data_IF_967272839261
#
_entry.id   IF_967272839261
#
_cell.length_a   1.000
_cell.length_b   1.000
_cell.length_c   1.000
_cell.angle_alpha   90.00
_cell.angle_beta   90.00
_cell.angle_gamma   90.00
#
_symmetry.space_group_name_H-M   'P 1'
#
loop_
_entity.id
_entity.type
_entity.pdbx_description
1 polymer ?
#
# COMPACT_ATOMS: atom_id res chain seq x y z
N UNK A 1 19.62 -20.17 -12.96
CA UNK A 1 20.17 -19.16 -13.76
C UNK A 1 18.95 -17.69 -13.43
N UNK A 2 20.30 -16.58 -12.83
CA UNK A 2 19.68 -15.23 -12.23
C UNK A 2 19.65 -14.48 -13.20
N UNK A 3 17.92 -14.57 -13.90
CA UNK A 3 17.55 -13.70 -14.77
C UNK A 3 17.82 -12.27 -14.76
N UNK A 4 19.25 -11.29 -15.14
CA UNK A 4 18.66 -10.01 -14.45
C UNK A 4 17.82 -9.30 -15.83
N UNK A 5 16.29 -9.29 -15.44
CA UNK A 5 15.67 -8.04 -16.28
C UNK A 5 16.22 -6.87 -16.70
N UNK A 6 16.20 -7.23 -18.38
CA UNK A 6 17.06 -5.58 -18.55
C UNK A 6 16.23 -4.28 -17.34
N UNK A 7 17.06 -3.45 -17.22
CA UNK A 7 16.13 -2.05 -16.48
C UNK A 7 15.83 -1.33 -17.44
N UNK A 8 15.75 -1.50 -18.67
CA UNK A 8 14.98 -0.44 -19.56
C UNK A 8 14.07 -0.94 -20.16
N UNK A 9 12.57 -0.79 -20.37
CA UNK A 9 11.92 -1.40 -20.87
C UNK A 9 10.63 -2.11 -20.14
N UNK A 10 10.60 -1.71 -18.48
CA UNK A 10 9.53 -2.18 -17.43
C UNK A 10 8.67 -0.65 -17.73
N UNK A 11 7.76 -0.63 -17.79
CA UNK A 11 6.20 0.06 -17.75
C UNK A 11 5.79 0.14 -16.80
N UNK A 12 5.66 0.62 -15.21
CA UNK A 12 5.44 0.88 -13.74
C UNK A 12 4.01 0.58 -14.00
N UNK A 13 3.18 -0.45 -13.47
CA UNK A 13 1.54 -0.69 -13.61
C UNK A 13 1.17 0.20 -12.12
N UNK A 14 -0.30 1.27 -12.41
CA UNK A 14 -0.65 1.92 -11.07
C UNK A 14 -0.62 0.89 -10.01
N UNK A 15 -0.62 0.83 -8.64
CA UNK A 15 -0.77 0.72 -7.47
C UNK A 15 0.68 -0.85 -7.39
N UNK A 16 1.56 -0.45 -7.98
CA UNK A 16 2.48 -1.45 -7.92
C UNK A 16 3.48 -0.82 -7.70
N UNK A 17 4.54 -0.97 -6.48
CA UNK A 17 5.75 -1.24 -6.36
C UNK A 17 6.94 -1.67 -6.59
N UNK A 18 8.17 -1.08 -7.47
CA UNK A 18 9.08 -2.11 -8.23
C UNK A 18 10.01 -1.79 -7.38
N UNK A 19 10.70 -2.76 -6.71
CA UNK A 19 12.05 -2.32 -6.10
C UNK A 19 12.90 -2.88 -6.87
N UNK A 20 13.69 -1.78 -7.22
CA UNK A 20 15.45 -1.80 -7.82
C UNK A 20 16.20 -2.18 -6.57
N UNK A 21 17.76 -1.97 -7.05
CA UNK A 21 18.47 -1.72 -6.19
C UNK A 21 19.06 -0.82 -4.91
N UNK A 22 18.96 -0.02 -5.97
CA UNK A 22 18.97 1.94 -5.42
C UNK A 22 17.67 2.58 -5.38
N UNK A 23 16.89 2.09 -6.38
CA UNK A 23 15.66 3.07 -6.72
C UNK A 23 14.35 2.54 -6.78
N UNK A 24 13.11 2.81 -6.38
CA UNK A 24 12.13 2.18 -6.76
C UNK A 24 11.07 2.83 -8.06
N UNK A 25 10.94 1.76 -8.83
CA UNK A 25 10.17 1.80 -10.01
C UNK A 25 8.74 2.36 -9.85
N UNK A 26 7.72 3.41 -10.36
CA UNK A 26 6.57 3.40 -9.88
C UNK A 26 6.15 4.17 -11.18
N UNK A 27 4.13 3.77 -11.15
CA UNK A 27 3.78 4.45 -11.52
C UNK A 27 3.19 5.86 -11.43
N UNK A 28 2.98 6.80 -12.21
CA UNK A 28 3.11 8.38 -11.76
C UNK A 28 2.00 8.78 -10.67
N UNK A 29 0.68 8.04 -10.82
CA UNK A 29 -0.09 7.77 -9.91
C UNK A 29 -0.21 7.86 -8.81
N UNK A 30 0.95 6.72 -7.80
CA UNK A 30 1.51 6.08 -6.75
C UNK A 30 2.52 7.25 -5.91
N UNK A 31 2.35 8.34 -6.92
CA UNK A 31 3.54 9.32 -6.07
C UNK A 31 2.42 10.69 -5.63
N UNK A 32 2.64 11.02 -4.93
CA UNK A 32 1.93 12.46 -4.34
C UNK A 32 2.89 13.16 -3.54
N UNK A 33 2.63 14.69 -3.71
CA UNK A 33 3.40 15.79 -2.94
C UNK A 33 4.86 15.92 -3.61
N UNK A 34 4.63 15.57 -4.93
CA UNK A 34 5.62 16.21 -5.63
C UNK A 34 5.87 16.56 -6.86
N UNK A 35 6.63 17.52 -7.50
CA UNK A 35 6.59 18.34 -8.63
C UNK A 35 7.40 18.03 -9.68
N UNK A 36 7.29 18.11 -10.92
CA UNK A 36 8.36 17.63 -11.67
C UNK A 36 8.73 19.28 -12.37
N UNK A 37 9.69 19.18 -12.52
CA UNK A 37 10.99 20.40 -12.94
C UNK A 37 11.46 19.49 -14.25
N UNK A 38 11.33 20.19 -15.57
CA UNK A 38 11.66 20.04 -16.65
C UNK A 38 13.29 21.13 -16.62
N UNK A 39 13.70 20.83 -16.70
CA UNK A 39 15.29 21.38 -17.08
C UNK A 39 14.96 22.34 -18.07
N UNK A 40 15.40 23.47 -17.76
CA UNK A 40 15.18 24.24 -18.98
C UNK A 40 16.22 23.96 -19.99
N UNK A 41 15.92 24.26 -21.06
CA UNK A 41 16.66 23.81 -22.13
C UNK A 41 17.76 24.86 -21.92
N UNK A 42 19.36 24.63 -21.70
CA UNK A 42 20.29 25.33 -21.30
C UNK A 42 20.61 25.92 -22.79
N UNK A 43 20.45 26.93 -23.39
CA UNK A 43 20.80 27.38 -24.95
C UNK A 43 22.56 27.48 -24.94
N UNK A 44 23.01 26.52 -24.63
CA UNK A 44 24.50 26.51 -24.58
C UNK A 44 25.29 25.42 -24.94
N UNK A 45 25.03 24.73 -25.24
CA UNK A 45 26.55 23.81 -26.40
C UNK A 45 26.44 23.08 -27.60
N UNK A 46 27.66 23.41 -28.60
CA UNK A 46 27.57 23.22 -29.26
C UNK A 46 28.12 21.92 -29.93
N UNK A 47 27.29 20.73 -29.56
CA UNK A 47 27.97 19.50 -29.58
C UNK A 47 26.57 18.75 -29.60
N UNK A 48 26.65 17.63 -31.13
CA UNK A 48 25.62 16.78 -31.78
C UNK A 48 24.89 16.01 -30.50
N UNK A 49 23.37 16.31 -30.70
CA UNK A 49 22.84 15.47 -29.70
C UNK A 49 22.53 14.33 -30.25
N UNK A 50 23.22 13.42 -29.36
CA UNK A 50 22.66 12.49 -28.61
C UNK A 50 21.33 12.67 -28.22
N UNK A 51 20.21 12.35 -28.21
CA UNK A 51 18.61 12.69 -27.27
C UNK A 51 18.70 11.84 -26.32
N UNK A 52 19.52 12.31 -25.49
CA UNK A 52 19.48 12.15 -24.01
C UNK A 52 18.19 12.59 -23.90
N UNK A 53 16.65 11.96 -23.61
CA UNK A 53 15.80 11.93 -23.42
C UNK A 53 15.82 12.85 -21.73
N UNK A 54 15.07 14.19 -22.07
CA UNK A 54 15.30 15.11 -21.20
C UNK A 54 14.26 14.44 -19.74
N UNK A 55 15.23 13.84 -18.56
CA UNK A 55 14.53 12.85 -17.56
C UNK A 55 13.91 14.42 -16.70
N UNK A 56 12.68 15.13 -16.86
CA UNK A 56 12.03 15.59 -15.74
C UNK A 56 12.73 14.98 -14.64
N UNK A 57 12.87 15.80 -13.66
CA UNK A 57 13.46 15.53 -12.43
C UNK A 57 12.01 15.84 -11.50
N UNK A 58 12.14 14.66 -10.38
CA UNK A 58 11.24 14.81 -9.61
C UNK A 58 11.48 15.40 -8.15
N UNK A 59 11.20 16.39 -8.09
CA UNK A 59 11.18 17.48 -6.54
C UNK A 59 10.24 17.43 -5.96
N UNK A 60 10.67 16.95 -4.31
CA UNK A 60 9.79 17.05 -3.24
C UNK A 60 8.90 18.52 -3.25
N UNK A 61 7.68 18.95 -3.54
CA UNK A 61 6.89 19.73 -3.08
C UNK A 61 7.24 20.54 -1.59
N UNK A 62 7.71 20.31 -0.62
CA UNK A 62 7.88 20.74 0.26
C UNK A 62 9.04 21.43 0.67
N UNK A 63 10.15 20.92 0.33
CA UNK A 63 11.40 21.38 0.63
C UNK A 63 12.50 21.79 -1.21
N UNK A 64 12.03 21.04 -2.03
CA UNK A 64 12.17 21.00 -3.39
C UNK A 64 13.85 20.23 -3.33
N UNK A 65 14.17 19.32 -2.90
CA UNK A 65 15.29 18.12 -2.79
C UNK A 65 14.74 17.18 -4.08
N UNK A 66 15.98 16.71 -4.50
CA UNK A 66 15.60 16.02 -5.65
C UNK A 66 15.45 14.54 -5.26
N UNK A 67 14.07 14.02 -5.71
CA UNK A 67 13.61 12.20 -4.89
C UNK A 67 13.74 11.43 -6.31
N UNK A 68 14.45 11.90 -7.48
CA UNK A 68 14.05 10.67 -8.39
C UNK A 68 13.75 11.72 -9.63
N UNK A 69 13.24 11.00 -10.93
CA UNK A 69 12.93 11.20 -12.56
C UNK A 69 11.89 10.62 -12.36
N UNK A 70 11.00 11.55 -13.44
CA UNK A 70 10.19 10.88 -14.51
C UNK A 70 10.75 10.57 -16.15
N UNK A 71 10.07 9.66 -16.45
CA UNK A 71 10.30 9.18 -17.52
C UNK A 71 8.77 8.38 -18.38
N UNK A 72 9.12 8.85 -19.61
CA UNK A 72 7.84 8.75 -20.60
C UNK A 72 6.35 9.38 -19.79
N UNK A 73 6.21 10.28 -19.35
CA UNK A 73 5.19 10.73 -18.61
C UNK A 73 4.56 9.91 -17.11
N UNK A 74 4.82 8.63 -17.25
CA UNK A 74 4.43 7.70 -17.02
C UNK A 74 4.86 6.70 -15.65
N UNK A 75 6.50 7.07 -16.00
CA UNK A 75 7.21 5.97 -15.18
C UNK A 75 7.81 7.24 -14.43
N UNK A 76 8.12 6.51 -12.55
CA UNK A 76 8.93 7.15 -11.98
C UNK A 76 9.87 6.48 -11.39
N UNK A 77 11.05 7.25 -11.21
CA UNK A 77 11.83 6.23 -10.40
C UNK A 77 12.52 7.25 -9.32
N UNK A 78 11.94 6.78 -8.08
CA UNK A 78 12.54 6.92 -6.79
C UNK A 78 13.97 6.79 -6.44
N UNK A 79 14.36 7.54 -5.49
CA UNK A 79 15.82 7.05 -4.96
C UNK A 79 15.63 6.82 -3.68
N UNK A 80 15.91 5.71 -3.45
CA UNK A 80 15.73 5.06 -1.59
C UNK A 80 16.06 6.20 -0.59
N UNK A 81 17.69 6.30 -1.04
CA UNK A 81 18.44 6.97 0.21
C UNK A 81 17.37 8.29 0.23
N UNK A 82 16.16 8.48 -0.23
CA UNK A 82 15.83 10.22 -0.41
C UNK A 82 13.98 9.72 0.29
N UNK A 83 13.84 8.73 0.24
CA UNK A 83 12.46 7.81 1.12
C UNK A 83 12.08 8.18 2.61
N UNK A 84 13.17 8.31 3.98
CA UNK A 84 13.34 9.17 4.79
C UNK A 84 12.50 10.46 4.83
N UNK A 85 12.73 11.81 3.48
CA UNK A 85 12.70 12.39 3.87
C UNK A 85 11.06 12.86 3.85
N UNK A 86 10.98 14.04 5.00
CA UNK A 86 8.99 13.86 4.99
C UNK A 86 8.08 14.68 4.06
N UNK A 87 8.35 14.24 2.85
CA UNK A 87 8.05 14.29 1.43
C UNK A 87 6.86 12.66 1.49
N UNK A 88 5.75 13.37 1.94
CA UNK A 88 4.62 12.34 2.48
C UNK A 88 4.07 11.65 1.03
N UNK A 89 5.36 11.20 0.46
CA UNK A 89 5.28 10.68 -1.40
C UNK A 89 4.48 9.62 -1.75
N UNK A 90 4.42 8.67 -0.53
CA UNK A 90 3.36 7.50 -0.32
C UNK A 90 2.19 8.09 0.43
N UNK A 91 1.90 9.23 0.84
CA UNK A 91 0.98 9.57 1.43
C UNK A 91 -0.54 8.71 1.01
N UNK A 92 -0.82 8.22 -0.43
CA UNK A 92 -2.17 7.48 -0.72
C UNK A 92 -1.61 6.11 -0.37
N UNK A 93 -0.50 5.44 0.21
CA UNK A 93 -0.79 4.72 0.80
C UNK A 93 -0.83 4.52 2.46
N UNK A 94 -1.41 3.61 2.20
CA UNK A 94 -2.19 3.56 4.38
C UNK A 94 -1.78 2.50 5.24
N UNK A 95 -2.03 1.74 6.16
CA UNK A 95 -1.52 1.00 6.92
C UNK A 95 -2.52 0.06 5.97
N UNK A 96 -3.41 0.31 5.84
CA UNK A 96 -4.28 -0.84 5.04
C UNK A 96 -3.85 -1.97 4.29
N UNK A 97 -3.07 -0.47 3.35
CA UNK A 97 -2.37 -1.19 1.70
C UNK A 97 -1.47 -1.82 2.04
N UNK A 98 -0.41 -1.93 3.33
CA UNK A 98 0.45 -3.23 3.39
C UNK A 98 -0.08 -4.27 4.19
N UNK A 99 -1.74 -4.70 4.41
CA UNK A 99 -2.16 -5.66 4.69
C UNK A 99 -3.21 -6.45 3.83
N UNK A 100 -3.48 -5.09 2.69
CA UNK A 100 -4.55 -5.39 2.14
C UNK A 100 -3.83 -6.17 0.49
N UNK A 101 -2.38 -5.88 0.26
CA UNK A 101 -1.55 -6.01 -0.95
C UNK A 101 -0.93 -7.74 -0.33
N UNK A 102 -0.73 -7.73 1.10
CA UNK A 102 -0.43 -9.69 1.85
C UNK A 102 -1.53 -10.41 1.42
N UNK A 103 -3.14 -10.01 2.07
CA UNK A 103 -3.81 -10.89 2.14
C UNK A 103 -4.38 -11.05 0.38
N UNK A 104 -4.28 -10.09 -0.38
CA UNK A 104 -4.45 -10.43 -1.75
C UNK A 104 -3.20 -11.32 -2.52
N UNK A 105 -2.34 -11.49 -2.03
CA UNK A 105 -1.23 -12.32 -2.92
C UNK A 105 -1.47 -13.68 -2.41
N UNK A 106 -1.74 -13.68 -0.84
CA UNK A 106 -2.09 -15.17 -0.62
C UNK A 106 -3.12 -15.47 -1.12
N UNK A 107 -4.82 -14.47 -1.02
CA UNK A 107 -5.92 -15.00 -1.94
C UNK A 107 -5.77 -15.52 -3.04
N UNK A 108 -5.01 -14.73 -4.31
CA UNK A 108 -4.64 -15.27 -5.29
C UNK A 108 -3.74 -16.80 -5.32
N UNK A 109 -2.90 -16.59 -4.70
CA UNK A 109 -1.57 -17.47 -5.04
C UNK A 109 -2.31 -19.37 -4.31
N UNK A 110 -2.77 -18.86 -2.81
CA UNK A 110 -3.48 -20.02 -2.04
C UNK A 110 -4.72 -20.02 -1.41
N UNK A 111 -5.27 -19.37 -2.21
CA UNK A 111 -6.75 -19.18 -1.79
C UNK A 111 -7.35 -19.61 -0.55
N UNK A 112 -6.61 -18.86 0.42
CA UNK A 112 -6.62 -18.63 2.12
C UNK A 112 -7.41 -17.17 2.23
N UNK A 113 -8.55 -17.25 2.77
CA UNK A 113 -9.64 -15.74 3.17
C UNK A 113 -9.41 -15.62 4.40
N UNK A 114 -8.75 -16.20 5.76
CA UNK A 114 -8.57 -15.86 6.25
C UNK A 114 -7.46 -15.83 7.11
N UNK A 115 -6.98 -14.91 7.83
CA UNK A 115 -5.86 -14.49 8.40
C UNK A 115 -5.65 -13.96 9.97
N UNK A 116 -4.49 -14.11 10.68
CA UNK A 116 -4.13 -14.38 11.53
C UNK A 116 -3.16 -13.32 11.66
N UNK A 117 -3.29 -11.87 11.56
CA UNK A 117 -2.31 -10.93 11.78
C UNK A 117 -1.27 -10.61 13.03
N UNK A 118 -0.04 -11.39 13.24
CA UNK A 118 0.62 -11.13 14.30
C UNK A 118 1.49 -10.18 14.77
N UNK A 119 2.38 -9.57 15.75
CA UNK A 119 3.08 -8.68 15.88
C UNK A 119 4.89 -9.90 15.72
N UNK A 120 5.24 -9.38 15.02
CA UNK A 120 6.34 -9.36 14.40
C UNK A 120 7.64 -10.19 15.94
N UNK A 121 7.90 -8.88 16.81
CA UNK A 121 8.49 -9.09 18.03
C UNK A 121 8.07 -9.62 19.31
N UNK A 122 6.54 -10.24 18.77
CA UNK A 122 5.70 -10.89 20.47
C UNK A 122 6.37 -12.50 20.48
N UNK A 123 6.51 -12.59 21.62
CA UNK A 123 7.03 -13.90 22.54
C UNK A 123 5.51 -13.71 22.82
N UNK A 124 5.20 -14.90 23.32
CA UNK A 124 3.71 -15.32 23.46
C UNK A 124 3.00 -14.77 24.43
N UNK A 125 2.31 -14.13 23.82
CA UNK A 125 0.75 -13.28 24.64
C UNK A 125 0.56 -11.50 23.59
N UNK A 126 1.11 -11.58 22.30
CA UNK A 126 0.57 -10.87 21.55
C UNK A 126 -0.80 -10.77 21.20
N UNK A 127 -0.88 -9.20 20.59
CA UNK A 127 -2.40 -8.96 20.34
C UNK A 127 -2.62 -9.44 18.64
N UNK A 128 -3.57 -10.48 18.83
CA UNK A 128 -3.77 -11.25 17.20
C UNK A 128 -5.28 -10.47 16.76
N UNK A 129 -4.64 -10.08 15.47
CA UNK A 129 -5.96 -9.45 14.59
C UNK A 129 -6.29 -10.75 13.93
N UNK A 130 -7.33 -11.43 14.23
CA UNK A 130 -7.90 -12.25 13.14
C UNK A 130 -8.69 -11.46 11.95
N UNK A 131 -8.23 -11.64 10.68
CA UNK A 131 -8.92 -11.16 9.76
C UNK A 131 -10.11 -12.21 8.61
N UNK A 132 -11.17 -12.26 8.23
CA UNK A 132 -11.91 -12.86 7.56
C UNK A 132 -12.56 -11.67 6.05
N UNK A 133 -11.56 -12.05 4.81
CA UNK A 133 -12.22 -11.32 3.77
C UNK A 133 -13.15 -11.81 3.06
N UNK A 134 -14.13 -10.97 3.01
CA UNK A 134 -15.93 -11.44 2.89
C UNK A 134 -15.98 -10.86 1.23
N UNK A 135 -15.33 -9.50 0.91
CA UNK A 135 -15.62 -9.71 -0.50
C UNK A 135 -14.33 -8.68 -1.03
N UNK A 136 -13.54 -8.81 -2.04
CA UNK A 136 -12.58 -8.40 -2.56
C UNK A 136 -12.79 -7.22 -3.79
N UNK A 137 -13.99 -6.72 -4.03
CA UNK A 137 -14.24 -6.36 -5.41
C UNK A 137 -15.99 -5.28 -4.73
N UNK A 138 -15.58 -4.81 -3.44
CA UNK A 138 -16.24 -4.14 -2.73
C UNK A 138 -15.91 -2.53 -2.90
N UNK A 139 -17.05 -1.35 -2.97
CA UNK A 139 -17.21 -0.40 -3.31
C UNK A 139 -17.39 0.43 -2.22
N UNK A 140 -17.19 1.38 -1.73
CA UNK A 140 -17.49 2.08 -0.81
C UNK A 140 -17.53 3.45 -0.94
N UNK A 141 -18.64 4.12 -0.99
CA UNK A 141 -18.84 5.98 -0.92
C UNK A 141 -19.38 6.42 0.38
N UNK A 142 -18.89 7.49 0.66
CA UNK A 142 -18.90 8.03 1.87
C UNK A 142 -19.04 9.43 1.89
N UNK A 143 -19.40 10.10 2.93
CA UNK A 143 -19.45 11.60 2.65
C UNK A 143 -18.12 12.34 2.71
N UNK A 144 -17.07 11.47 3.42
CA UNK A 144 -15.99 11.68 3.66
C UNK A 144 -15.24 11.66 2.08
N UNK A 145 -15.28 10.37 1.44
CA UNK A 145 -15.15 10.20 0.11
C UNK A 145 -16.19 10.21 -0.53
N UNK A 146 -16.25 11.49 -1.76
CA UNK A 146 -17.35 12.16 -2.74
C UNK A 146 -17.10 10.61 -4.06
N UNK A 147 -15.83 10.05 -4.21
CA UNK A 147 -15.89 9.73 -5.32
C UNK A 147 -15.76 7.66 -4.99
N UNK A 148 -16.35 7.11 -5.29
CA UNK A 148 -16.13 5.44 -5.32
C UNK A 148 -15.01 5.29 -4.83
N UNK A 149 -14.39 4.31 -3.83
CA UNK A 149 -13.28 3.74 -3.54
C UNK A 149 -13.34 1.98 -3.37
N UNK A 150 -12.19 1.58 -3.95
CA UNK A 150 -12.30 -0.26 -3.57
C UNK A 150 -12.10 -0.37 -2.73
N UNK A 151 -12.68 -1.18 -1.88
CA UNK A 151 -12.28 -1.50 -0.28
C UNK A 151 -12.20 -3.29 0.00
N UNK A 152 -11.40 -3.52 0.53
CA UNK A 152 -11.97 -5.52 1.27
C UNK A 152 -12.64 -5.15 2.42
N UNK A 153 -13.69 -5.82 2.06
CA UNK A 153 -14.93 -6.13 3.09
C UNK A 153 -14.41 -7.01 4.24
N UNK A 154 -14.11 -6.65 5.42
CA UNK A 154 -13.66 -8.02 6.14
C UNK A 154 -14.91 -8.32 7.50
N UNK A 155 -14.49 -9.22 7.95
CA UNK A 155 -14.67 -9.63 9.24
C UNK A 155 -13.56 -9.06 9.98
N UNK A 156 -13.63 -8.64 11.08
CA UNK A 156 -12.80 -8.58 12.20
C UNK A 156 -13.09 -8.73 13.43
N UNK A 157 -11.83 -9.51 14.34
CA UNK A 157 -11.47 -9.64 15.40
C UNK A 157 -10.40 -9.48 16.06
N UNK A 158 -10.42 -8.54 17.34
CA UNK A 158 -8.75 -8.14 18.58
C UNK A 158 -9.36 -9.65 19.18
N UNK A 159 -8.44 -10.41 19.07
CA UNK A 159 -8.30 -11.45 20.18
C UNK A 159 -6.86 -11.03 20.99
N UNK A 160 -6.63 -11.86 22.52
CA UNK A 160 -5.58 -11.85 22.91
C UNK A 160 -5.37 -13.43 22.73
N UNK A 161 -3.96 -13.64 22.88
CA UNK A 161 -3.64 -15.49 22.05
C UNK A 161 -4.79 -16.10 23.35
N UNK A 162 -5.26 -17.07 22.83
CA UNK A 162 -6.22 -18.32 23.63
C UNK A 162 -5.90 -19.50 22.97
N UNK A 163 -6.36 -20.96 23.58
CA UNK A 163 -6.64 -22.00 23.10
C UNK A 163 -7.21 -21.71 21.79
N UNK A 164 -6.28 -21.87 20.36
CA UNK A 164 -7.38 -22.00 18.97
C UNK A 164 -8.69 -22.56 18.98
N UNK A 165 -9.70 -21.95 18.87
CA UNK A 165 -11.14 -22.42 19.03
C UNK A 165 -11.57 -22.31 17.30
N UNK A 166 -10.96 -22.51 16.56
CA UNK A 166 -11.39 -22.49 14.66
C UNK A 166 -10.15 -22.80 14.42
N UNK A 167 -11.11 -24.04 13.88
CA UNK A 167 -11.55 -25.85 13.23
C UNK A 167 -10.85 -25.06 11.87
N UNK A 168 -11.08 -24.02 11.43
CA UNK A 168 -11.11 -23.61 9.81
C UNK A 168 -9.45 -23.00 9.68
N UNK A 169 -8.82 -23.39 8.04
CA UNK A 169 -7.80 -23.18 7.95
C UNK A 169 -7.39 -21.23 7.73
N UNK A 170 -6.56 -20.70 8.53
CA UNK A 170 -6.11 -19.54 8.33
C UNK A 170 -4.67 -19.43 7.97
N UNK A 171 -4.35 -18.03 7.63
CA UNK A 171 -2.97 -17.91 7.25
C UNK A 171 -2.69 -17.11 8.27
N UNK A 172 -0.97 -17.22 8.73
CA UNK A 172 -0.56 -16.35 9.76
C UNK A 172 0.23 -15.17 8.92
N UNK A 173 -0.04 -13.84 9.06
CA UNK A 173 0.85 -12.89 8.72
C UNK A 173 1.27 -12.15 9.47
N UNK A 174 2.78 -11.67 9.65
CA UNK A 174 3.13 -10.68 10.38
C UNK A 174 3.59 -9.11 9.63
N UNK A 175 3.43 -8.26 11.28
CA UNK A 175 2.98 -6.94 11.38
C UNK A 175 3.63 -6.50 12.20
N UNK A 176 4.32 -5.01 12.14
CA UNK A 176 4.85 -4.82 13.56
C UNK A 176 3.18 -4.00 14.42
N UNK A 177 3.31 -4.14 15.87
CA UNK A 177 2.09 -3.99 16.70
C UNK A 177 1.88 -2.50 16.28
N UNK A 178 2.38 -1.57 15.85
CA UNK A 178 1.96 -0.28 15.32
C UNK A 178 0.84 0.00 14.45
N UNK A 179 1.42 -1.14 13.07
CA UNK A 179 1.00 -1.21 12.09
C UNK A 179 -0.70 -1.86 12.52
N UNK A 180 -0.58 -3.42 13.30
CA UNK A 180 -2.06 -3.59 13.53
C UNK A 180 -2.98 -2.49 14.52
N UNK A 181 -2.50 -1.84 15.41
CA UNK A 181 -2.67 -0.68 16.03
C UNK A 181 -3.54 0.17 15.29
N UNK A 182 -3.05 0.40 14.15
CA UNK A 182 -3.58 1.47 13.16
C UNK A 182 -4.75 1.15 12.35
N UNK A 183 -4.68 -0.20 12.21
CA UNK A 183 -5.27 -0.59 11.40
C UNK A 183 -6.35 -1.17 12.48
N UNK A 184 -6.55 -1.28 13.64
CA UNK A 184 -7.60 -2.22 14.28
C UNK A 184 -8.31 -0.35 14.31
N UNK A 185 -7.89 0.84 14.41
CA UNK A 185 -8.77 1.75 14.90
C UNK A 185 -9.75 1.98 13.78
N UNK A 186 -8.68 1.93 12.37
CA UNK A 186 -10.06 2.06 10.90
C UNK A 186 -10.34 1.18 10.87
N UNK A 187 -10.13 0.11 11.24
CA UNK A 187 -11.70 -1.22 10.95
C UNK A 187 -12.57 -0.78 12.39
N UNK A 188 -12.48 -0.22 13.39
CA UNK A 188 -13.29 -0.03 14.08
C UNK A 188 -14.36 0.99 13.87
N UNK A 189 -13.42 2.77 13.12
CA UNK A 189 -14.04 3.34 12.70
C UNK A 189 -14.98 2.82 11.83
N UNK A 190 -14.62 2.33 10.90
CA UNK A 190 -15.13 1.47 9.44
C UNK A 190 -16.40 0.92 9.39
N UNK A 191 -16.57 0.19 10.63
CA UNK A 191 -17.53 -0.61 11.54
C UNK A 191 -18.73 0.24 11.83
N UNK A 192 -18.41 1.31 11.91
CA UNK A 192 -19.59 2.49 12.86
C UNK A 192 -20.54 2.91 11.18
N UNK A 193 -20.02 2.68 10.07
CA UNK A 193 -20.50 3.54 9.13
C UNK A 193 -21.53 2.23 8.72
N UNK A 194 -21.68 0.74 9.42
CA UNK A 194 -22.63 0.03 9.00
C UNK A 194 -23.85 0.46 9.93
N UNK A 195 -25.22 0.08 9.35
CA UNK A 195 -26.26 0.18 10.03
C UNK A 195 -26.16 -0.75 11.49
N UNK A 196 -27.00 -0.11 12.42
CA UNK A 196 -26.58 -0.72 13.35
C UNK A 196 -27.61 -2.71 13.41
N UNK A 197 -28.68 -2.48 12.43
CA UNK A 197 -29.49 -3.71 12.62
C UNK A 197 -28.56 -4.88 11.75
N UNK A 198 -27.28 -4.73 10.89
CA UNK A 198 -26.05 -5.31 10.58
C UNK A 198 -25.38 -5.95 11.72
N UNK A 199 -24.87 -5.12 12.48
CA UNK A 199 -23.89 -5.20 13.65
C UNK A 199 -24.78 -6.22 14.59
N UNK A 200 -25.71 -5.72 15.07
CA UNK A 200 -26.56 -6.65 16.07
C UNK A 200 -26.83 -8.45 15.85
N UNK A 201 -26.07 -8.85 14.36
CA UNK A 201 -26.43 -10.64 14.78
C UNK A 201 -24.85 -10.57 14.27
N UNK A 202 -24.30 -10.68 14.75
CA UNK A 202 -22.71 -10.86 14.84
C UNK A 202 -22.43 -11.49 16.24
N UNK A 203 -22.27 -12.26 16.36
CA UNK A 203 -21.72 -12.98 17.79
C UNK A 203 -20.25 -13.26 17.88
N UNK A 204 -19.53 -13.09 17.14
CA UNK A 204 -17.96 -13.17 16.78
C UNK A 204 -17.39 -12.50 16.36
N UNK A 205 -17.02 -10.89 16.11
CA UNK A 205 -16.36 -10.18 15.69
C UNK A 205 -16.88 -8.92 15.02
N UNK A 206 -16.70 -7.91 13.99
CA UNK A 206 -17.13 -7.04 13.56
C UNK A 206 -16.91 -6.75 12.02
N UNK A 207 -17.93 -6.29 11.38
CA UNK A 207 -17.56 -6.22 9.74
C UNK A 207 -16.86 -4.63 9.40
N UNK A 208 -15.89 -4.52 9.13
CA UNK A 208 -15.19 -3.50 8.58
C UNK A 208 -14.58 -3.44 6.84
N UNK A 209 -14.00 -2.27 6.86
CA UNK A 209 -13.57 -1.89 5.20
C UNK A 209 -11.96 -1.76 5.40
N UNK A 210 -11.10 -2.15 4.85
CA UNK A 210 -9.75 -1.83 4.70
C UNK A 210 -9.50 -1.37 3.34
N UNK A 211 -9.03 -0.16 3.23
CA UNK A 211 -8.93 0.96 1.39
C UNK A 211 -7.55 0.57 1.35
N UNK A 212 -7.56 0.02 0.54
CA UNK A 212 -6.23 -0.56 -0.74
C UNK A 212 -5.97 0.09 -1.49
#
# INVERSE_FOLDING_TARGET
AFEHIPRDGIDAAAGRIYVGSADLLLHRSNVGNVVVATPEPSISSTLPIQAASIKAVLLCAKCSTPLGSLQNGTNVRLFKHCLGTTAAIFHSYTSDSVLVAQMLEVIEADGFFRFDVVDEAAADGARRLRVQVLSWDATIQTSEFPTPQKVLKVLFAVEKVGPNESELPSKELTATAALIDDVVERLQRSATLLPSSVVAGMSKGSIGFLFG
#
